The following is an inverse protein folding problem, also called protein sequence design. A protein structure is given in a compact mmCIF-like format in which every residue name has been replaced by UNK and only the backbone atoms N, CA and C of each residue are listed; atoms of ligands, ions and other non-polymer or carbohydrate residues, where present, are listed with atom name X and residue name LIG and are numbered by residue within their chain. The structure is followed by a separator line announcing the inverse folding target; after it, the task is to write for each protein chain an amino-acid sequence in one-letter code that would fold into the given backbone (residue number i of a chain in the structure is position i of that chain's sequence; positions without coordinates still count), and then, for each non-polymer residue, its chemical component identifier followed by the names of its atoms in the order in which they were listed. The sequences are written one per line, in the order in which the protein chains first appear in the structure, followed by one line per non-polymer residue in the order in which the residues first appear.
data_IF_800300623047
#
_entry.id   IF_800300623047
#
_cell.length_a   1.000
_cell.length_b   1.000
_cell.length_c   1.000
_cell.angle_alpha   90.00
_cell.angle_beta   90.00
_cell.angle_gamma   90.00
#
_symmetry.space_group_name_H-M   'P 1'
#
loop_
_entity.id
_entity.type
_entity.pdbx_description
1 polymer ?
#
# COMPACT_ATOMS: atom_id res chain seq x y z
N UNK A 1 11.39 -2.90 7.36
CA UNK A 1 10.20 -1.60 6.31
C UNK A 1 11.47 -0.61 6.25
N UNK A 2 11.55 -0.21 7.27
CA UNK A 2 12.51 1.18 7.33
C UNK A 2 13.95 1.24 6.63
N UNK A 3 14.14 0.02 7.25
CA UNK A 3 15.85 -0.66 6.54
C UNK A 3 15.85 -0.61 4.78
N UNK A 4 14.70 -1.34 4.33
CA UNK A 4 14.38 -1.20 3.06
C UNK A 4 14.64 0.40 2.58
N UNK A 5 13.48 1.55 3.36
CA UNK A 5 13.75 2.49 2.54
C UNK A 5 15.15 3.19 2.64
N UNK A 6 15.83 2.88 4.07
CA UNK A 6 17.00 3.72 4.16
C UNK A 6 18.18 3.11 3.25
N UNK A 7 17.82 1.57 2.94
CA UNK A 7 18.87 1.19 1.41
C UNK A 7 18.48 2.33 0.63
N UNK A 8 17.31 2.34 -0.09
CA UNK A 8 16.98 2.80 -0.93
C UNK A 8 17.41 4.30 -1.68
N UNK A 9 17.19 4.95 -0.08
CA UNK A 9 17.80 6.38 0.51
C UNK A 9 19.09 6.70 0.10
N UNK A 10 19.92 5.63 0.56
CA UNK A 10 21.68 5.60 0.48
C UNK A 10 22.13 5.74 -0.47
N UNK A 11 22.93 6.90 -1.24
CA UNK A 11 23.35 6.88 -2.59
C UNK A 11 24.91 5.66 -2.49
N UNK A 12 25.52 5.09 -1.54
CA UNK A 12 26.76 4.16 -1.94
C UNK A 12 25.80 2.65 -1.78
N UNK A 13 24.47 2.61 -1.96
CA UNK A 13 23.85 1.36 -1.71
C UNK A 13 24.23 0.80 -3.00
N UNK A 14 24.61 -0.71 -2.56
CA UNK A 14 25.09 -2.04 -4.12
C UNK A 14 23.53 -2.52 -3.82
N UNK A 15 23.88 -3.44 -4.87
CA UNK A 15 22.72 -5.03 -4.97
C UNK A 15 23.27 -5.90 -4.18
N UNK A 16 24.22 -5.98 -3.72
CA UNK A 16 24.35 -7.02 -2.58
C UNK A 16 23.56 -6.52 -1.17
N UNK A 17 23.36 -5.25 -0.88
CA UNK A 17 23.44 -4.57 0.40
C UNK A 17 21.40 -4.76 0.46
N UNK A 18 20.73 -4.71 -0.44
CA UNK A 18 19.21 -5.43 -0.87
C UNK A 18 18.89 -6.87 -0.88
N UNK A 19 20.25 -7.77 -1.51
CA UNK A 19 19.84 -8.86 -1.33
C UNK A 19 20.26 -9.74 0.04
N UNK A 20 20.64 -8.71 1.08
CA UNK A 20 21.34 -9.28 2.69
C UNK A 20 19.80 -8.32 3.55
N UNK A 21 18.88 -7.81 3.00
CA UNK A 21 17.88 -7.19 3.66
C UNK A 21 16.74 -8.64 4.07
N UNK A 22 16.18 -8.39 5.49
CA UNK A 22 14.95 -9.66 5.39
C UNK A 22 13.37 -9.01 4.62
N UNK A 23 13.01 -9.85 4.21
CA UNK A 23 11.79 -9.30 3.86
C UNK A 23 10.76 -9.36 4.87
N UNK A 24 9.94 -7.96 4.68
CA UNK A 24 8.65 -8.37 5.92
C UNK A 24 7.64 -8.90 5.35
N UNK A 25 7.13 -9.70 6.62
CA UNK A 25 6.03 -10.52 6.39
C UNK A 25 4.92 -9.82 5.72
N UNK A 26 4.23 -8.53 6.40
CA UNK A 26 3.41 -7.76 5.67
C UNK A 26 3.96 -6.16 5.67
N UNK A 27 2.92 -5.09 4.34
CA UNK A 27 3.13 -4.26 3.89
C UNK A 27 1.86 -3.24 3.85
N UNK A 28 2.10 -1.69 4.53
CA UNK A 28 1.28 -1.13 4.21
C UNK A 28 0.70 -1.23 2.89
N UNK A 29 -0.75 -1.15 2.50
CA UNK A 29 -1.40 -0.66 1.40
C UNK A 29 -2.57 -0.41 1.80
N UNK A 30 -3.18 0.56 0.34
CA UNK A 30 -4.84 1.00 0.18
C UNK A 30 -5.34 0.04 -0.33
N UNK A 31 -6.28 -0.53 0.29
CA UNK A 31 -7.23 -1.97 -0.10
C UNK A 31 -8.52 -1.56 -0.38
N UNK A 32 -8.99 -1.87 -1.24
CA UNK A 32 -11.21 -1.80 -1.19
C UNK A 32 -11.25 -3.50 -0.77
N UNK A 33 -12.22 -3.86 0.32
CA UNK A 33 -12.70 -5.27 0.20
C UNK A 33 -13.77 -5.83 -0.30
N UNK A 34 -14.00 -6.75 -0.37
CA UNK A 34 -14.82 -8.02 -1.37
C UNK A 34 -16.15 -7.37 -0.58
N UNK A 35 -16.57 -7.17 1.08
CA UNK A 35 -17.94 -7.15 1.57
C UNK A 35 -18.26 -5.80 1.07
N UNK A 36 -17.38 -5.13 0.79
CA UNK A 36 -18.20 -3.82 0.07
C UNK A 36 -18.39 -3.30 -0.85
N UNK A 37 -18.61 -4.30 -1.77
CA UNK A 37 -18.68 -4.19 -3.01
C UNK A 37 -20.32 -2.95 -3.69
N UNK A 38 -21.02 -3.19 -2.60
CA UNK A 38 -22.21 -2.87 -2.93
C UNK A 38 -22.47 -1.46 -2.08
N UNK A 39 -21.44 -1.22 -1.41
CA UNK A 39 -21.43 0.09 -0.67
C UNK A 39 -21.88 1.04 -1.17
N UNK A 40 -22.33 1.73 -2.59
CA UNK A 40 -22.06 2.61 -3.14
C UNK A 40 -23.80 2.45 -4.19
N UNK A 41 -24.50 1.18 -3.92
CA UNK A 41 -25.42 1.51 -4.54
C UNK A 41 -26.50 2.15 -4.41
N UNK A 42 -27.27 2.57 -5.19
CA UNK A 42 -28.56 3.88 -5.28
C UNK A 42 -28.22 4.98 -5.40
N UNK A 43 -26.84 5.27 -5.43
CA UNK A 43 -26.11 6.86 -5.16
C UNK A 43 -25.78 7.38 -6.64
N UNK A 44 -26.04 8.52 -7.03
CA UNK A 44 -25.44 8.93 -8.37
C UNK A 44 -23.57 8.96 -8.19
N UNK A 45 -22.97 9.06 -9.24
CA UNK A 45 -21.67 8.55 -9.32
C UNK A 45 -21.14 10.14 -8.56
N UNK A 46 -21.08 11.18 -8.62
CA UNK A 46 -20.66 12.37 -7.59
C UNK A 46 -20.94 12.52 -6.23
N UNK A 47 -22.11 11.49 -5.28
CA UNK A 47 -22.06 11.57 -4.12
C UNK A 47 -21.32 9.96 -3.69
N UNK A 48 -21.00 9.25 -4.58
CA UNK A 48 -19.15 7.85 -4.26
C UNK A 48 -18.84 8.70 -3.81
N UNK A 49 -18.33 8.73 -2.39
CA UNK A 49 -17.20 9.11 -1.44
C UNK A 49 -16.25 8.06 -1.91
N UNK A 50 -14.74 8.37 -2.40
CA UNK A 50 -13.83 7.29 -2.40
C UNK A 50 -12.77 7.41 -0.64
N UNK A 51 -13.28 7.86 -0.25
CA UNK A 51 -12.75 8.09 1.16
C UNK A 51 -13.44 6.84 2.23
N UNK A 52 -14.69 6.59 2.11
CA UNK A 52 -15.56 5.24 2.27
C UNK A 52 -15.10 3.75 1.89
N UNK A 53 -14.56 3.80 1.09
CA UNK A 53 -14.37 2.24 0.38
C UNK A 53 -12.90 2.63 0.59
N UNK A 54 -12.02 3.58 0.47
CA UNK A 54 -10.60 3.06 0.67
C UNK A 54 -9.99 2.92 1.85
N UNK A 55 -9.36 1.63 2.53
CA UNK A 55 -8.98 1.53 3.47
C UNK A 55 -7.17 0.88 4.18
#
# INVERSE_FOLDING_TARGET
MKDILAAIQSPDAVSADFAALPLPESYRAITVHKDETDLFDGLVTRDKDPRKSLH
#
